data_IF_696957260045
#
_entry.id   IF_696957260045
#
_cell.length_a   1.000
_cell.length_b   1.000
_cell.length_c   1.000
_cell.angle_alpha   90.00
_cell.angle_beta   90.00
_cell.angle_gamma   90.00
#
_symmetry.space_group_name_H-M   'P 1'
#
loop_
_entity.id
_entity.type
_entity.pdbx_description
1 polymer ?
#
# COMPACT_ATOMS: atom_id res chain seq x y z
N UNK A 1 -9.47 0.86 11.39
CA UNK A 1 -10.42 -0.21 10.78
C UNK A 1 -10.19 -1.49 11.22
N UNK A 2 -11.05 -2.35 12.02
CA UNK A 2 -10.80 -3.99 11.92
C UNK A 2 -10.33 -4.73 10.97
N UNK A 3 -9.35 -5.89 11.09
CA UNK A 3 -9.27 -7.03 9.95
C UNK A 3 -10.36 -7.56 9.59
N UNK A 4 -10.23 -8.17 8.41
CA UNK A 4 -11.42 -8.61 7.67
C UNK A 4 -10.94 -9.45 6.53
N UNK A 5 -12.37 -9.95 5.56
CA UNK A 5 -11.99 -10.31 4.45
C UNK A 5 -12.38 -9.38 3.70
N UNK A 6 -11.73 -9.48 2.33
CA UNK A 6 -11.65 -8.59 1.41
C UNK A 6 -12.71 -7.78 1.02
N UNK A 7 -13.86 -8.94 1.21
CA UNK A 7 -15.50 -8.12 0.55
C UNK A 7 -16.37 -7.34 1.88
N UNK A 8 -15.20 -7.33 2.74
CA UNK A 8 -15.50 -6.30 3.73
C UNK A 8 -15.07 -4.70 3.71
N UNK A 9 -14.50 -5.14 2.93
CA UNK A 9 -13.91 -3.54 2.09
C UNK A 9 -14.30 -2.87 0.53
N UNK A 10 -14.83 -3.71 0.22
CA UNK A 10 -15.89 -3.40 -1.09
C UNK A 10 -16.25 -1.67 -1.30
N UNK A 11 -16.95 -1.23 -0.07
CA UNK A 11 -16.65 0.11 -0.28
C UNK A 11 -15.62 1.17 -0.45
N UNK A 12 -14.64 0.87 -0.14
CA UNK A 12 -13.43 1.69 -0.41
C UNK A 12 -13.55 1.53 -1.82
N UNK A 13 -14.12 1.08 -2.68
CA UNK A 13 -13.56 0.74 -3.92
C UNK A 13 -14.43 1.89 -4.85
N UNK A 14 -13.05 2.27 -5.26
CA UNK A 14 -13.93 3.55 -5.91
C UNK A 14 -14.42 3.51 -7.75
N UNK A 15 -13.91 2.37 -7.40
CA UNK A 15 -14.39 1.81 -9.25
C UNK A 15 -15.71 1.09 -9.94
N UNK A 16 -16.50 1.37 -10.69
CA UNK A 16 -17.67 0.21 -10.91
C UNK A 16 -17.03 -0.87 -11.25
N UNK A 17 -16.36 -1.11 -11.90
CA UNK A 17 -15.52 -2.68 -12.60
C UNK A 17 -14.16 -2.42 -13.09
N UNK A 18 -13.71 -4.06 -13.02
CA UNK A 18 -12.60 -4.06 -13.38
C UNK A 18 -11.64 -3.26 -14.48
N UNK A 19 -12.22 -2.89 -15.50
CA UNK A 19 -12.31 -2.24 -16.77
C UNK A 19 -12.04 -0.89 -16.64
N UNK A 20 -12.78 -0.12 -15.60
CA UNK A 20 -12.89 1.07 -14.94
C UNK A 20 -11.55 1.13 -14.34
N UNK A 21 -11.29 0.60 -13.53
CA UNK A 21 -9.74 0.31 -12.87
C UNK A 21 -8.91 0.64 -13.65
N UNK A 22 -8.64 -0.47 -14.39
CA UNK A 22 -7.48 -0.76 -15.41
C UNK A 22 -7.50 0.95 -16.43
N UNK A 23 -8.42 1.33 -16.86
CA UNK A 23 -8.34 2.87 -17.47
C UNK A 23 -7.71 4.01 -16.74
N UNK A 24 -7.87 3.85 -15.22
CA UNK A 24 -7.56 5.13 -14.58
C UNK A 24 -6.00 4.61 -14.33
N UNK A 25 -5.98 3.60 -13.63
CA UNK A 25 -4.33 3.21 -13.72
C UNK A 25 -3.56 3.12 -15.24
N UNK A 26 -4.08 3.15 -16.29
CA UNK A 26 -3.50 3.29 -17.70
C UNK A 26 -3.34 4.65 -17.40
N UNK A 27 -4.03 5.70 -16.77
CA UNK A 27 -4.02 7.27 -17.17
C UNK A 27 -3.39 7.89 -16.26
N UNK A 28 -3.00 6.90 -14.97
CA UNK A 28 -1.85 7.44 -13.40
C UNK A 28 -0.15 6.56 -14.44
N UNK A 29 -0.27 5.98 -14.91
CA UNK A 29 0.96 5.19 -15.74
C UNK A 29 1.23 6.03 -16.56
N UNK A 30 0.79 6.93 -17.38
CA UNK A 30 0.95 7.32 -18.40
C UNK A 30 2.03 8.87 -18.15
N UNK A 31 1.87 9.37 -16.65
CA UNK A 31 2.79 10.30 -16.58
C UNK A 31 3.48 9.81 -15.34
N UNK A 32 3.33 8.69 -14.41
CA UNK A 32 4.07 8.43 -13.37
C UNK A 32 5.12 7.37 -13.88
N UNK A 33 4.77 6.57 -15.24
CA UNK A 33 5.88 5.51 -15.33
C UNK A 33 7.38 6.20 -15.28
N UNK A 34 7.86 6.87 -15.31
CA UNK A 34 9.18 7.28 -15.75
C UNK A 34 9.55 8.11 -14.08
N UNK A 35 8.68 7.80 -12.94
CA UNK A 35 8.80 8.38 -12.02
C UNK A 35 9.22 6.82 -10.51
N UNK A 36 8.84 5.84 -11.41
CA UNK A 36 9.32 4.18 -11.12
C UNK A 36 10.31 3.35 -11.70
N UNK A 37 11.06 2.74 -10.77
CA UNK A 37 12.55 1.78 -11.66
C UNK A 37 11.90 0.67 -11.76
N UNK A 38 12.25 -0.35 -13.05
CA UNK A 38 11.85 -1.58 -13.40
C UNK A 38 11.40 -2.37 -12.02
N UNK A 39 12.23 -2.00 -11.32
CA UNK A 39 11.45 -3.58 -9.79
C UNK A 39 10.03 -2.36 -9.38
N UNK A 40 10.05 -1.06 -9.09
CA UNK A 40 9.15 -0.99 -8.82
C UNK A 40 7.99 -0.78 -9.46
N UNK A 41 8.10 -0.62 -10.50
CA UNK A 41 6.97 -0.94 -11.69
C UNK A 41 6.51 -2.35 -11.33
N UNK A 42 7.49 -3.33 -11.36
CA UNK A 42 7.16 -4.71 -10.86
C UNK A 42 6.27 -5.09 -10.08
N UNK A 43 6.55 -4.33 -9.15
CA UNK A 43 6.10 -4.06 -7.30
C UNK A 43 4.45 -3.66 -7.92
N UNK A 44 4.46 -2.40 -8.50
CA UNK A 44 3.33 -1.84 -8.62
C UNK A 44 2.28 -2.91 -9.49
N UNK A 45 2.51 -3.14 -10.66
CA UNK A 45 1.98 -4.10 -11.63
C UNK A 45 1.21 -5.45 -10.78
N UNK A 46 2.11 -5.84 -9.98
CA UNK A 46 1.78 -7.13 -9.10
C UNK A 46 0.37 -6.51 -8.14
N UNK A 47 0.68 -5.18 -7.58
CA UNK A 47 -0.37 -5.04 -6.31
C UNK A 47 -1.41 -4.62 -7.44
N UNK A 48 -1.35 -4.25 -7.92
CA UNK A 48 -2.74 -4.37 -9.44
C UNK A 48 -3.46 -5.55 -9.28
N UNK A 49 -2.85 -6.37 -9.93
CA UNK A 49 -3.49 -8.09 -10.14
C UNK A 49 -3.84 -8.46 -8.77
N UNK A 50 -3.47 -8.03 -7.88
CA UNK A 50 -4.14 -8.27 -6.18
C UNK A 50 -5.33 -7.86 -6.09
N UNK A 51 -5.57 -6.54 -6.52
CA UNK A 51 -6.20 -5.63 -6.65
C UNK A 51 -7.90 -6.17 -7.37
N UNK A 52 -7.58 -6.82 -8.48
CA UNK A 52 -8.55 -7.16 -9.58
C UNK A 52 -9.99 -7.83 -8.90
N UNK A 53 -9.98 -8.54 -7.48
CA UNK A 53 -10.82 -9.19 -7.23
C UNK A 53 -12.24 -8.04 -6.98
N UNK A 54 -11.58 -7.02 -5.86
CA UNK A 54 -12.34 -6.10 -5.46
C UNK A 54 -12.00 -5.09 -6.10
N UNK A 55 -12.34 -4.12 -7.74
CA UNK A 55 -11.47 -3.25 -8.46
C UNK A 55 -10.95 -1.97 -7.18
N UNK A 56 -9.25 -2.19 -7.64
CA UNK A 56 -8.56 -0.97 -6.91
C UNK A 56 -8.65 -1.26 -5.28
N UNK A 57 -8.85 -2.29 -4.38
CA UNK A 57 -8.58 -2.72 -3.06
C UNK A 57 -7.60 -4.31 -2.90
N UNK A 58 -7.20 -4.34 -2.04
CA UNK A 58 -6.43 -5.17 -1.56
C UNK A 58 -5.89 -5.08 -0.12
N UNK A 59 -6.37 -6.58 0.41
CA UNK A 59 -5.69 -6.66 1.78
C UNK A 59 -4.67 -7.41 2.06
N UNK A 60 -4.11 -8.00 0.95
CA UNK A 60 -3.05 -8.62 0.82
C UNK A 60 -1.73 -8.03 1.70
N UNK A 61 -1.24 -9.36 2.46
CA UNK A 61 0.34 -9.22 3.00
C UNK A 61 1.41 -8.49 2.03
N UNK A 62 2.35 -7.93 2.15
CA UNK A 62 3.36 -7.63 1.78
C UNK A 62 4.18 -8.66 1.29
N UNK A 63 4.34 -9.48 2.23
CA UNK A 63 5.25 -11.16 1.71
C UNK A 63 4.52 -11.58 0.77
N UNK A 64 3.14 -11.61 0.52
CA UNK A 64 2.14 -12.74 -0.10
C UNK A 64 2.32 -12.10 -1.56
N UNK A 65 2.53 -10.87 -1.71
CA UNK A 65 2.70 -10.13 -3.10
C UNK A 65 4.07 -10.09 -3.40
N UNK A 66 4.73 -9.80 -2.23
CA UNK A 66 6.36 -10.36 -2.73
C UNK A 66 6.54 -11.96 -3.05
N UNK A 67 6.39 -12.89 -2.39
CA UNK A 67 6.29 -13.97 -2.49
C UNK A 67 5.61 -14.10 -4.25
N UNK A 68 4.67 -13.69 -3.99
CA UNK A 68 4.47 -14.15 -6.10
C UNK A 68 4.94 -13.35 -6.86
N UNK A 69 5.73 -12.12 -6.67
CA UNK A 69 6.47 -12.01 -7.77
C UNK A 69 7.76 -12.85 -8.18
N UNK A 70 8.33 -13.80 -6.77
CA UNK A 70 9.15 -14.64 -7.23
C UNK A 70 8.79 -15.77 -8.22
N UNK A 71 7.18 -16.60 -7.94
CA UNK A 71 6.61 -17.41 -8.52
C UNK A 71 6.48 -17.44 -9.96
N UNK A 72 6.79 -16.33 -10.58
CA UNK A 72 5.85 -16.10 -11.99
C UNK A 72 6.88 -15.09 -12.38
N UNK A 73 7.97 -15.10 -12.17
CA UNK A 73 8.66 -13.88 -12.88
C UNK A 73 9.77 -14.15 -13.68
N UNK A 74 9.61 -13.64 -15.25
CA UNK A 74 10.94 -14.12 -16.68
C UNK A 74 11.99 -12.86 -15.94
N UNK A 75 11.11 -11.61 -15.21
CA UNK A 75 11.70 -10.61 -14.69
C UNK A 75 12.53 -10.65 -13.28
N UNK A 76 12.38 -11.65 -12.70
CA UNK A 76 12.87 -11.60 -11.50
C UNK A 76 12.39 -10.98 -10.39
N UNK A 77 11.89 -11.86 -8.76
CA UNK A 77 11.54 -11.35 -7.93
C UNK A 77 11.58 -10.31 -7.02
N UNK A 78 10.93 -9.12 -6.99
CA UNK A 78 11.16 -7.98 -5.90
C UNK A 78 11.97 -8.93 -4.63
N UNK A 79 12.37 -7.33 -3.73
CA UNK A 79 12.69 -7.29 -2.45
C UNK A 79 11.53 -6.98 -1.58
N UNK A 80 11.28 -7.02 -0.14
CA UNK A 80 10.06 -6.18 0.26
C UNK A 80 10.77 -4.43 0.48
N UNK A 81 11.87 -4.62 0.36
CA UNK A 81 12.15 -2.88 1.06
C UNK A 81 11.57 -2.36 -0.73
N UNK A 82 11.62 -2.85 -1.83
CA UNK A 82 11.40 -2.31 -3.05
C UNK A 82 9.84 -2.19 -3.13
N UNK A 83 9.00 -3.46 -2.76
CA UNK A 83 7.53 -3.01 -2.96
C UNK A 83 7.43 -1.43 -1.91
N UNK A 84 8.03 -1.37 -0.47
CA UNK A 84 7.86 -0.27 0.55
C UNK A 84 8.39 0.82 -0.27
N UNK A 85 9.38 0.94 -1.12
CA UNK A 85 9.80 2.42 -1.79
C UNK A 85 8.77 2.31 -2.74
N UNK A 86 8.54 1.24 -3.45
CA UNK A 86 7.66 1.77 -4.75
C UNK A 86 5.98 2.06 -4.03
N UNK A 87 5.52 1.92 -3.08
CA UNK A 87 4.56 2.22 -2.11
C UNK A 87 4.60 3.47 -1.34
N UNK A 88 5.92 4.17 -0.88
CA UNK A 88 6.20 4.87 -0.46
C UNK A 88 6.08 6.08 -1.85
N UNK A 89 6.66 6.00 -2.85
CA UNK A 89 6.23 6.94 -4.42
C UNK A 89 4.85 6.95 -4.40
N UNK A 90 4.32 5.89 -4.92
CA UNK A 90 2.48 5.97 -4.82
C UNK A 90 1.64 6.55 -4.11
N UNK A 91 2.02 6.35 -2.91
CA UNK A 91 1.58 7.21 -1.65
C UNK A 91 1.77 8.82 -2.10
N UNK A 92 2.82 9.28 -2.32
CA UNK A 92 3.36 10.49 -2.91
C UNK A 92 2.75 10.88 -3.74
N UNK A 93 2.44 10.31 -5.04
CA UNK A 93 1.51 10.71 -5.95
C UNK A 93 -0.14 10.35 -5.83
N UNK A 94 -0.65 10.19 -4.82
CA UNK A 94 -1.97 10.37 -4.43
C UNK A 94 -2.66 9.12 -5.13
N UNK A 95 -1.49 8.07 -6.17
CA UNK A 95 -1.94 6.80 -6.41
C UNK A 95 -2.90 5.59 -5.75
N UNK A 96 -1.98 5.52 -4.83
CA UNK A 96 -2.13 4.77 -3.73
C UNK A 96 -2.54 5.54 -2.01
N UNK A 97 -4.39 5.25 -1.40
CA UNK A 97 -4.20 5.31 -0.07
C UNK A 97 -3.71 4.25 0.69
N UNK A 98 -3.00 3.65 1.77
CA UNK A 98 -2.93 3.21 2.67
C UNK A 98 -3.59 3.30 3.75
N UNK A 99 -4.88 2.16 4.60
CA UNK A 99 -5.48 1.82 5.74
C UNK A 99 -4.58 0.90 6.44
N UNK A 100 -4.08 1.67 7.50
CA UNK A 100 -3.61 0.56 8.51
C UNK A 100 -4.94 0.06 9.28
N UNK A 101 -4.89 -1.26 9.49
CA UNK A 101 -5.86 -1.68 10.35
C UNK A 101 -5.34 -3.03 11.70
N UNK A 102 -6.33 -2.86 12.63
CA UNK A 102 -6.06 -3.30 13.81
C UNK A 102 -6.45 -5.17 14.25
N UNK A 103 -6.09 -5.77 14.96
CA UNK A 103 -6.61 -6.68 14.96
C UNK A 103 -7.52 -6.40 16.29
N UNK A 104 -8.53 -7.34 16.86
CA UNK A 104 -9.29 -7.19 17.63
C UNK A 104 -8.42 -7.50 19.31
N UNK A 105 -7.64 -7.50 18.94
CA UNK A 105 -6.18 -7.70 20.24
C UNK A 105 -5.84 -6.43 19.81
N UNK A 106 -5.85 -5.65 19.69
CA UNK A 106 -5.20 -3.96 19.48
C UNK A 106 -3.73 -4.40 18.75
N UNK A 107 -3.62 -5.35 18.36
CA UNK A 107 -1.95 -5.46 17.30
C UNK A 107 -2.60 -5.21 15.86
N UNK A 108 -1.42 -4.74 15.17
CA UNK A 108 -1.11 -3.94 13.74
C UNK A 108 -1.70 -5.63 12.81
N UNK A 109 -2.63 -5.13 12.21
CA UNK A 109 -3.08 -6.16 11.42
C UNK A 109 -2.70 -5.49 9.93
N UNK A 110 -3.40 -6.48 8.11
CA UNK A 110 -3.24 -6.33 7.20
C UNK A 110 -3.21 -4.75 6.99
N UNK A 111 -2.48 -3.83 6.52
CA UNK A 111 -2.65 -2.92 5.28
C UNK A 111 -3.54 -3.57 4.10
N UNK A 112 -4.53 -2.43 4.38
CA UNK A 112 -5.61 -1.88 3.24
C UNK A 112 -5.04 -1.26 2.02
N UNK A 113 -4.54 -1.52 0.53
CA UNK A 113 -4.15 -1.00 -0.14
C UNK A 113 -5.42 -0.16 -1.36
N UNK A 114 -5.91 1.22 -1.17
CA UNK A 114 -6.99 1.84 -1.69
C UNK A 114 -6.60 3.08 -3.37
N UNK A 115 -6.29 1.51 -4.69
CA UNK A 115 -6.07 2.81 -5.64
C UNK A 115 -7.33 3.80 -5.87
N UNK A 116 -6.54 5.03 -6.02
CA UNK A 116 -7.56 6.24 -5.94
C UNK A 116 -7.51 6.20 -7.76
N UNK A 117 -8.74 7.10 -7.67
CA UNK A 117 -9.11 7.29 -9.74
C UNK A 117 -7.87 8.65 -9.99
N UNK A 118 -7.65 8.34 -11.17
CA UNK A 118 -6.71 9.79 -12.07
C UNK A 118 -7.85 11.01 -11.74
N UNK A 119 -6.98 12.22 -11.08
CA UNK A 119 -8.20 13.10 -11.16
C UNK A 119 -8.28 13.79 -12.10
N UNK A 120 -9.82 14.34 -12.44
CA UNK A 120 -9.73 15.21 -13.47
C UNK A 120 -9.47 16.64 -12.97
N UNK A 121 -9.69 17.15 -14.02
CA UNK A 121 -9.58 18.78 -13.84
C UNK A 121 -10.22 19.47 -12.69
N UNK A 122 -11.06 18.43 -12.26
CA UNK A 122 -12.36 19.64 -11.34
C UNK A 122 -11.78 19.18 -9.61
N UNK A 123 -10.54 18.18 -9.77
CA UNK A 123 -10.33 17.60 -8.71
C UNK A 123 -8.74 17.83 -8.02
N UNK A 124 -8.20 18.15 -8.82
CA UNK A 124 -6.97 19.32 -8.72
C UNK A 124 -7.23 20.82 -7.79
N UNK A 125 -8.28 21.07 -7.62
CA UNK A 125 -8.48 21.92 -7.06
C UNK A 125 -8.55 21.31 -5.41
N UNK A 126 -8.91 20.23 -5.22
CA UNK A 126 -9.47 19.55 -3.80
C UNK A 126 -7.88 19.10 -2.85
N UNK A 127 -6.81 18.19 -3.89
CA UNK A 127 -5.90 17.76 -3.49
C UNK A 127 -4.90 18.56 -2.86
N UNK A 128 -4.97 20.12 -3.62
CA UNK A 128 -3.85 20.62 -2.81
C UNK A 128 -3.97 20.75 -1.53
N UNK A 129 -5.15 21.03 -1.10
CA UNK A 129 -5.88 21.78 -0.09
C UNK A 129 -5.56 19.99 1.61
N UNK A 130 -6.38 19.05 0.69
CA UNK A 130 -5.70 17.82 1.96
C UNK A 130 -4.49 17.59 1.98
N UNK A 131 -3.54 17.58 1.37
CA UNK A 131 -1.93 17.22 1.75
C UNK A 131 -1.10 18.49 2.56
N UNK A 132 -1.89 19.61 2.94
CA UNK A 132 -1.61 20.27 4.05
C UNK A 132 -1.83 19.72 5.50
N UNK A 133 -2.79 18.79 5.79
CA UNK A 133 -3.64 18.43 6.70
C UNK A 133 -2.93 16.76 7.41
N UNK A 134 -2.20 16.24 6.64
CA UNK A 134 -1.78 14.81 6.75
C UNK A 134 -0.32 14.61 7.73
N UNK A 135 0.17 15.92 7.96
CA UNK A 135 1.21 16.30 8.94
C UNK A 135 1.07 16.05 10.34
N UNK A 136 0.79 15.20 11.14
CA UNK A 136 0.90 14.76 12.50
C UNK A 136 0.24 14.00 13.20
N UNK A 137 0.78 12.78 13.03
CA UNK A 137 0.74 11.67 14.41
C UNK A 137 1.72 10.95 14.77
N UNK A 138 2.50 11.35 15.74
CA UNK A 138 3.93 11.31 16.20
C UNK A 138 3.45 10.11 16.55
N UNK A 139 5.14 9.31 16.77
CA UNK A 139 5.24 7.95 16.71
C UNK A 139 5.57 8.56 18.19
N UNK A 140 4.88 7.31 19.38
CA UNK A 140 5.67 7.09 20.75
C UNK A 140 6.93 6.03 20.15
N UNK A 141 7.81 7.05 20.52
CA UNK A 141 9.19 6.43 20.86
C UNK A 141 9.22 5.74 22.40
N UNK A 142 9.23 4.54 22.07
CA UNK A 142 9.75 3.39 23.56
C UNK A 142 10.48 2.44 22.81
N UNK A 143 11.69 2.99 23.52
CA UNK A 143 13.20 2.20 23.46
C UNK A 143 13.01 1.55 25.19
N UNK A 144 13.37 0.39 25.30
CA UNK A 144 13.60 -0.26 26.66
C UNK A 144 15.55 -0.12 26.50
N UNK A 145 15.64 0.62 27.58
CA UNK A 145 17.07 0.74 28.48
C UNK A 145 17.03 -0.56 28.53
N UNK A 146 18.28 -0.96 29.17
CA UNK A 146 19.17 -1.81 29.84
C UNK A 146 18.83 -1.83 31.08
N UNK A 147 18.82 -3.15 31.70
CA UNK A 147 19.94 -3.66 32.80
C UNK A 147 18.61 -4.85 33.56
N UNK A 148 19.53 -6.36 33.78
CA UNK A 148 19.30 -6.50 35.13
C UNK A 148 20.49 -8.05 35.03
N UNK A 149 20.99 -7.60 36.09
CA UNK A 149 22.62 -8.76 36.46
C UNK A 149 21.79 -10.20 36.72
N UNK A 150 21.59 -11.49 36.77
CA UNK A 150 21.46 -12.38 37.46
C UNK A 150 22.56 -13.18 37.19
N UNK A 151 23.27 -13.56 38.67
CA UNK A 151 24.47 -14.27 38.71
C UNK A 151 24.40 -15.60 38.89
N UNK A 152 25.29 -16.80 38.36
CA UNK A 152 24.88 -17.50 38.38
C UNK A 152 26.37 -18.38 39.85
N UNK A 153 26.13 -18.59 40.58
CA UNK A 153 27.08 -19.55 41.72
C UNK A 153 27.54 -20.67 41.12
N UNK A 154 28.61 -21.16 41.38
CA UNK A 154 29.15 -22.32 40.80
C UNK A 154 28.68 -23.14 41.98
#
# INVERSE_FOLDING_TARGET
MQSGRIENFKDLSQFRDLKDFNNHFEQWMTDLKDQFTKSETIALKRLVRFSAKIPGVCNAKIQTIVSATHQHSEMGGISRSTFERMLRKAKKFGLIHVIHTQSQNGRQAHSIYVFQKYPTKQDASSILNDAADAESIEVPNKKPSKNETINLKK
#
